data_IF_158161583328
#
_entry.id   IF_158161583328
#
_cell.length_a   1.000
_cell.length_b   1.000
_cell.length_c   1.000
_cell.angle_alpha   90.00
_cell.angle_beta   90.00
_cell.angle_gamma   90.00
#
_symmetry.space_group_name_H-M   'P 1'
#
loop_
_entity.id
_entity.type
_entity.pdbx_description
1 polymer ?
#
# COMPACT_ATOMS: atom_id res chain seq x y z
N UNK A 1 -5.57 -25.02 -6.49
CA UNK A 1 -4.07 -24.52 -7.47
C UNK A 1 -3.89 -23.32 -7.38
N UNK A 2 -2.78 -22.70 -6.85
CA UNK A 2 -2.67 -21.08 -6.63
C UNK A 2 -2.82 -20.44 -8.57
N UNK A 3 -3.88 -19.11 -8.73
CA UNK A 3 -3.92 -18.54 -10.03
C UNK A 3 -4.08 -16.90 -9.45
N UNK A 4 -3.30 -16.30 -10.26
CA UNK A 4 -2.63 -15.03 -10.29
C UNK A 4 -4.12 -14.15 -11.20
N UNK A 5 -5.15 -13.40 -10.37
CA UNK A 5 -5.77 -12.23 -10.67
C UNK A 5 -5.72 -11.01 -10.75
N UNK A 6 -5.98 -10.54 -11.08
CA UNK A 6 -6.27 -8.56 -10.97
C UNK A 6 -7.70 -8.54 -9.93
N UNK A 7 -6.93 -7.69 -8.74
CA UNK A 7 -8.35 -7.71 -7.75
C UNK A 7 -9.71 -7.83 -7.95
N UNK A 8 -10.25 -6.65 -9.00
CA UNK A 8 -11.62 -6.93 -9.44
C UNK A 8 -12.11 -8.69 -9.88
N UNK A 9 -11.20 -9.21 -10.55
CA UNK A 9 -11.33 -10.60 -11.14
C UNK A 9 -11.58 -11.54 -9.96
N UNK A 10 -10.20 -11.24 -9.05
CA UNK A 10 -10.34 -12.09 -7.77
C UNK A 10 -11.76 -12.22 -7.01
N UNK A 11 -12.11 -10.64 -6.53
CA UNK A 11 -13.37 -10.22 -5.83
C UNK A 11 -14.52 -10.67 -6.63
N UNK A 12 -14.50 -10.95 -7.94
CA UNK A 12 -15.81 -10.83 -8.75
C UNK A 12 -16.00 -13.06 -8.96
N UNK A 13 -14.83 -13.33 -8.87
CA UNK A 13 -14.63 -14.84 -8.76
C UNK A 13 -15.06 -15.57 -7.68
N UNK A 14 -14.61 -14.82 -6.53
CA UNK A 14 -14.53 -15.36 -5.00
C UNK A 14 -16.35 -14.95 -4.90
N UNK A 15 -16.90 -13.80 -5.43
CA UNK A 15 -18.60 -13.76 -5.15
C UNK A 15 -19.08 -14.84 -5.86
N UNK A 16 -18.95 -15.23 -7.19
CA UNK A 16 -19.32 -15.95 -8.19
C UNK A 16 -19.24 -17.64 -7.72
N UNK A 17 -18.50 -18.04 -6.60
CA UNK A 17 -18.05 -19.68 -6.33
C UNK A 17 -17.15 -20.18 -7.45
N UNK A 18 -16.52 -19.39 -7.95
CA UNK A 18 -15.33 -20.14 -8.99
C UNK A 18 -14.02 -20.05 -8.89
N UNK A 19 -13.59 -19.57 -7.29
CA UNK A 19 -12.25 -19.86 -6.51
C UNK A 19 -13.30 -20.00 -4.71
N UNK A 20 -12.51 -20.60 -4.53
CA UNK A 20 -12.61 -21.04 -2.79
C UNK A 20 -12.35 -19.90 -1.53
N UNK A 21 -11.25 -19.07 -2.18
CA UNK A 21 -10.26 -18.24 -1.29
C UNK A 21 -9.69 -17.28 -2.07
N UNK A 22 -9.45 -16.14 -2.05
CA UNK A 22 -8.77 -15.17 -2.47
C UNK A 22 -7.78 -14.20 -1.74
N UNK A 23 -6.41 -13.87 -1.52
CA UNK A 23 -5.92 -12.74 -1.37
C UNK A 23 -6.24 -11.41 -1.75
N UNK A 24 -6.41 -10.18 -1.61
CA UNK A 24 -7.05 -9.25 -1.96
C UNK A 24 -6.54 -8.12 -0.49
N UNK A 25 -6.31 -7.21 -1.73
CA UNK A 25 -5.48 -5.82 -1.04
C UNK A 25 -7.14 -4.78 -0.51
N UNK A 26 -6.77 -3.94 0.25
CA UNK A 26 -7.66 -3.34 0.96
C UNK A 26 -8.01 -2.05 -0.39
N UNK A 27 -9.14 -2.00 -1.29
CA UNK A 27 -10.50 -2.05 -0.22
C UNK A 27 -11.06 -3.20 -0.27
N UNK A 28 -10.85 -3.76 -1.77
CA UNK A 28 -11.68 -5.36 -2.31
C UNK A 28 -11.83 -6.31 -1.03
N UNK A 29 -10.97 -6.25 0.03
CA UNK A 29 -10.93 -7.53 1.07
C UNK A 29 -12.45 -7.14 1.96
N UNK A 30 -12.46 -5.67 2.24
CA UNK A 30 -13.40 -5.12 2.75
C UNK A 30 -14.88 -5.22 2.03
N UNK A 31 -15.04 -5.19 0.64
CA UNK A 31 -16.13 -5.00 0.04
C UNK A 31 -16.42 -6.43 0.29
N UNK A 32 -16.08 -7.50 0.08
CA UNK A 32 -16.09 -8.71 0.06
C UNK A 32 -16.93 -9.37 1.54
N UNK A 33 -16.44 -8.79 2.46
CA UNK A 33 -16.68 -9.18 3.62
C UNK A 33 -18.00 -8.34 4.15
N UNK A 34 -18.10 -7.36 3.29
CA UNK A 34 -19.67 -6.71 3.43
C UNK A 34 -20.32 -7.23 2.93
N UNK A 35 -20.36 -8.51 2.06
CA UNK A 35 -21.07 -9.60 1.83
C UNK A 35 -21.22 -10.46 1.98
N UNK A 36 -20.64 -10.80 2.91
CA UNK A 36 -20.96 -12.08 4.02
C UNK A 36 -19.51 -12.75 4.29
N UNK A 37 -18.62 -12.68 3.15
CA UNK A 37 -17.37 -13.83 2.97
C UNK A 37 -16.61 -13.20 4.46
N UNK A 38 -16.21 -14.34 4.80
CA UNK A 38 -15.46 -14.83 6.31
C UNK A 38 -13.62 -13.66 5.75
N UNK A 39 -13.49 -13.17 6.46
CA UNK A 39 -12.16 -13.04 6.65
C UNK A 39 -11.28 -14.10 7.21
N UNK A 40 -9.89 -14.69 6.54
CA UNK A 40 -9.31 -15.99 7.10
C UNK A 40 -8.00 -15.39 7.95
N UNK A 41 -7.60 -14.32 7.44
CA UNK A 41 -6.07 -13.80 7.87
C UNK A 41 -6.00 -12.66 7.29
N UNK A 42 -5.03 -11.56 7.98
CA UNK A 42 -4.57 -10.34 7.84
C UNK A 42 -3.02 -10.60 7.25
N UNK A 43 -2.39 -9.74 6.39
CA UNK A 43 -0.73 -9.50 5.89
C UNK A 43 -0.34 -9.13 7.25
N UNK A 44 -0.83 -8.60 8.36
CA UNK A 44 0.03 -8.06 9.78
C UNK A 44 -0.55 -9.65 10.53
N UNK A 45 -1.07 -10.22 10.40
CA UNK A 45 -0.73 -11.33 10.89
C UNK A 45 0.10 -12.79 11.17
N UNK A 46 0.88 -12.32 9.73
CA UNK A 46 1.39 -13.02 9.49
C UNK A 46 2.91 -12.34 9.47
N UNK A 47 2.93 -10.95 9.32
CA UNK A 47 4.10 -10.21 9.01
C UNK A 47 4.13 -8.72 9.41
N UNK A 48 4.90 -8.31 10.51
CA UNK A 48 3.55 -7.24 11.53
C UNK A 48 4.57 -5.90 10.56
N UNK A 49 5.71 -5.85 10.16
CA UNK A 49 5.66 -4.98 9.26
C UNK A 49 5.88 -4.98 7.90
N UNK A 50 4.72 -5.68 7.46
CA UNK A 50 4.80 -6.11 5.94
C UNK A 50 4.87 -4.55 5.23
N UNK A 51 5.81 -4.91 4.01
CA UNK A 51 5.88 -3.30 3.48
C UNK A 51 4.81 -3.37 2.38
N UNK A 52 4.43 -1.84 2.15
CA UNK A 52 3.11 -1.43 1.65
C UNK A 52 2.94 -0.85 0.29
N UNK A 53 2.95 0.16 -0.09
CA UNK A 53 2.76 1.02 -1.25
C UNK A 53 3.64 1.99 -1.12
N UNK A 54 4.70 2.40 -1.95
CA UNK A 54 5.38 3.54 -1.76
C UNK A 54 5.29 4.32 -2.99
N UNK A 55 5.92 5.77 -2.46
CA UNK A 55 5.81 6.96 -3.81
C UNK A 55 7.19 6.38 -4.66
N UNK A 56 6.93 6.40 -5.90
CA UNK A 56 7.81 5.76 -6.71
C UNK A 56 8.38 6.78 -7.75
N UNK A 57 9.50 7.81 -7.99
CA UNK A 57 9.59 8.81 -8.73
C UNK A 57 10.54 8.50 -10.06
N UNK A 58 10.21 8.79 -11.43
CA UNK A 58 11.61 8.38 -11.91
C UNK A 58 12.55 9.07 -11.60
N UNK A 59 13.78 8.47 -12.00
CA UNK A 59 15.55 8.98 -11.64
C UNK A 59 15.67 10.03 -12.84
N UNK A 60 15.17 10.48 -13.82
CA UNK A 60 15.47 11.58 -14.88
C UNK A 60 14.49 12.75 -14.15
N UNK A 61 13.05 12.68 -13.38
CA UNK A 61 12.80 13.86 -12.74
C UNK A 61 13.37 14.55 -11.71
N UNK A 62 14.07 13.18 -10.97
CA UNK A 62 14.59 13.29 -9.66
C UNK A 62 15.94 14.36 -9.87
N UNK A 63 16.63 14.04 -10.65
CA UNK A 63 17.32 14.90 -11.26
C UNK A 63 17.79 15.82 -12.03
N UNK A 64 16.54 16.03 -12.71
CA UNK A 64 16.20 17.56 -13.63
C UNK A 64 15.76 18.82 -12.16
N UNK A 65 14.69 18.01 -11.29
CA UNK A 65 13.61 18.88 -10.85
C UNK A 65 13.77 18.32 -9.38
N UNK A 66 14.63 18.05 -8.64
CA UNK A 66 14.58 17.60 -6.86
C UNK A 66 13.56 18.24 -6.18
N UNK A 67 13.58 19.80 -6.63
CA UNK A 67 12.51 20.84 -5.97
C UNK A 67 10.91 20.34 -5.97
N UNK A 68 10.79 19.76 -7.16
CA UNK A 68 9.58 19.66 -7.48
C UNK A 68 9.29 17.79 -6.92
N UNK A 69 10.41 16.95 -6.52
CA UNK A 69 10.32 15.70 -6.16
C UNK A 69 9.97 15.92 -4.54
N UNK A 70 10.53 17.33 -3.64
CA UNK A 70 10.28 17.57 -2.71
C UNK A 70 9.59 17.78 -1.99
N UNK A 71 8.81 18.66 -3.11
CA UNK A 71 7.53 19.55 -3.04
C UNK A 71 6.39 18.23 -2.95
N UNK A 72 6.42 17.03 -3.47
CA UNK A 72 5.56 16.19 -3.98
C UNK A 72 5.58 15.25 -2.50
N UNK A 73 7.26 14.92 -2.11
CA UNK A 73 6.94 14.46 -0.69
C UNK A 73 6.12 15.35 0.55
N UNK A 74 6.49 16.52 0.51
CA UNK A 74 6.10 17.23 1.56
C UNK A 74 4.58 17.50 1.40
N UNK A 75 3.88 17.37 0.40
CA UNK A 75 2.50 17.06 -0.07
C UNK A 75 2.08 15.68 0.51
N UNK A 76 2.79 14.47 0.47
CA UNK A 76 2.66 13.47 1.12
C UNK A 76 2.27 13.10 2.26
N UNK A 77 3.17 13.89 2.71
CA UNK A 77 3.14 13.74 4.24
C UNK A 77 2.49 14.80 4.55
N UNK A 78 1.84 15.67 4.34
CA UNK A 78 0.62 16.45 4.66
C UNK A 78 -0.95 15.53 4.74
N UNK A 79 -0.56 14.96 3.08
CA UNK A 79 -1.70 14.10 3.02
C UNK A 79 -1.71 12.62 4.25
N UNK A 80 -0.96 12.34 4.65
CA UNK A 80 -0.64 11.22 5.74
C UNK A 80 -1.22 11.57 6.55
N UNK A 81 -0.67 12.87 7.20
CA UNK A 81 -1.13 13.51 8.66
C UNK A 81 -2.70 13.71 8.24
N UNK A 82 -3.20 13.89 7.50
CA UNK A 82 -4.46 14.29 7.45
C UNK A 82 -5.37 13.43 7.63
N UNK A 83 -4.84 12.24 7.21
CA UNK A 83 -5.68 11.42 7.07
C UNK A 83 -5.55 10.28 8.44
N UNK A 84 -4.58 10.29 8.99
CA UNK A 84 -4.32 9.74 9.89
C UNK A 84 -5.43 10.47 11.27
N UNK A 85 -5.29 11.95 10.98
CA UNK A 85 -5.98 12.75 12.22
C UNK A 85 -7.37 13.08 11.54
N UNK A 86 -7.97 12.86 10.56
CA UNK A 86 -9.43 12.95 10.09
C UNK A 86 -9.71 11.78 9.32
N UNK A 87 -9.82 10.58 9.90
CA UNK A 87 -10.07 9.50 8.78
C UNK A 87 -11.45 9.19 8.17
N UNK A 88 -12.95 9.87 8.87
CA UNK A 88 -13.66 10.11 8.64
C UNK A 88 -13.87 10.79 6.97
N UNK A 89 -13.21 11.66 7.32
CA UNK A 89 -13.25 13.07 6.01
C UNK A 89 -12.46 12.26 5.12
N UNK A 90 -11.53 12.00 5.19
CA UNK A 90 -10.44 10.99 4.32
C UNK A 90 -11.56 9.64 3.42
N UNK A 91 -12.07 9.36 4.44
CA UNK A 91 -13.20 8.49 4.02
C UNK A 91 -13.98 8.61 3.16
N UNK A 92 -14.85 9.93 3.18
CA UNK A 92 -15.79 10.30 2.18
C UNK A 92 -15.08 10.58 0.94
N UNK A 93 -13.99 11.36 0.76
CA UNK A 93 -12.92 11.45 -0.12
C UNK A 93 -13.08 10.28 -1.16
N UNK A 94 -12.07 9.00 -0.63
CA UNK A 94 -11.68 8.07 -1.14
C UNK A 94 -13.26 7.49 -1.49
N UNK A 95 -14.23 7.33 -0.52
CA UNK A 95 -15.54 6.36 -0.95
C UNK A 95 -16.23 7.01 -2.37
N UNK A 96 -15.82 8.17 -2.72
CA UNK A 96 -16.24 9.37 -3.64
C UNK A 96 -15.47 8.53 -5.11
N UNK A 97 -14.68 8.85 -4.49
CA UNK A 97 -13.59 8.37 -5.87
C UNK A 97 -13.47 7.02 -6.40
N UNK A 98 -13.70 5.94 -5.14
CA UNK A 98 -13.85 4.62 -5.64
C UNK A 98 -15.36 3.85 -5.92
N UNK A 99 -16.45 5.11 -6.07
CA UNK A 99 -17.89 4.45 -6.17
C UNK A 99 -18.14 3.72 -5.05
N UNK A 100 -17.53 3.77 -4.08
CA UNK A 100 -18.05 2.38 -2.96
C UNK A 100 -18.87 2.97 -1.64
N UNK A 101 -19.60 2.01 -0.96
CA UNK A 101 -20.03 2.55 0.14
C UNK A 101 -19.19 3.56 0.91
N UNK A 102 -19.60 4.79 1.57
CA UNK A 102 -18.56 5.21 2.72
C UNK A 102 -18.32 4.19 4.15
N UNK A 103 -19.15 3.58 4.47
CA UNK A 103 -19.02 2.69 6.18
C UNK A 103 -17.91 1.45 5.11
N UNK A 104 -17.69 0.49 4.11
CA UNK A 104 -17.00 0.07 3.67
C UNK A 104 -15.74 0.45 3.53
N UNK A 105 -15.38 1.99 3.11
CA UNK A 105 -14.04 2.71 3.00
C UNK A 105 -13.62 2.71 3.87
N UNK A 106 -14.34 3.23 4.98
CA UNK A 106 -13.82 3.70 6.36
C UNK A 106 -13.70 2.84 6.96
N UNK A 107 -14.35 1.47 7.02
CA UNK A 107 -13.64 0.03 7.88
C UNK A 107 -12.24 -0.58 7.23
N UNK A 108 -12.28 -0.10 5.85
CA UNK A 108 -11.08 -0.54 4.50
C UNK A 108 -9.59 0.33 5.35
N UNK A 109 -9.99 1.69 5.50
CA UNK A 109 -9.05 2.25 5.59
C UNK A 109 -8.62 2.31 7.25
N UNK A 110 -9.21 2.21 7.67
CA UNK A 110 -9.00 1.78 9.40
C UNK A 110 -7.88 0.14 9.35
N UNK A 111 -8.12 -0.50 8.50
CA UNK A 111 -6.80 -1.73 8.45
C UNK A 111 -6.03 -1.60 7.64
N UNK A 112 -5.67 0.01 7.83
CA UNK A 112 -4.59 0.10 6.56
C UNK A 112 -3.37 1.28 7.67
N UNK A 113 -2.37 0.95 7.59
CA UNK A 113 -1.25 1.46 8.39
C UNK A 113 -1.00 2.88 7.52
N UNK A 114 -1.11 4.01 7.82
CA UNK A 114 -0.19 5.41 7.03
C UNK A 114 0.89 6.26 7.88
N UNK A 115 2.26 5.55 6.95
CA UNK A 115 3.49 5.87 7.65
C UNK A 115 4.20 6.71 6.56
N UNK A 116 4.97 7.35 6.78
CA UNK A 116 5.95 8.13 5.94
C UNK A 116 7.56 7.60 6.23
N UNK A 117 7.28 6.91 6.85
CA UNK A 117 8.43 5.87 7.61
C UNK A 117 9.12 4.58 6.75
N UNK A 118 10.17 5.00 6.39
CA UNK A 118 10.48 3.02 5.32
C UNK A 118 11.49 2.55 5.71
N UNK A 119 11.28 1.03 6.61
CA UNK A 119 12.15 0.27 6.90
C UNK A 119 12.78 -0.47 6.15
N UNK A 120 14.16 -0.37 5.57
CA UNK A 120 14.98 -0.75 4.50
C UNK A 120 15.04 -2.20 4.71
N UNK A 121 15.53 -2.55 6.27
CA UNK A 121 15.50 -4.33 6.51
C UNK A 121 13.92 -4.75 5.64
N UNK A 122 13.16 -4.52 6.35
CA UNK A 122 12.22 -5.32 5.38
C UNK A 122 11.44 -5.09 3.90
N UNK A 123 11.71 -3.89 3.87
CA UNK A 123 11.63 -4.29 1.80
C UNK A 123 13.06 -4.84 1.29
N UNK A 124 14.43 -4.86 2.17
CA UNK A 124 15.33 -5.96 1.64
C UNK A 124 14.46 -7.47 1.91
N UNK A 125 14.18 -8.07 2.87
CA UNK A 125 13.26 -9.15 3.31
C UNK A 125 12.35 -9.58 1.78
N UNK A 126 11.54 -8.47 1.94
CA UNK A 126 10.59 -8.39 0.60
C UNK A 126 11.38 -8.61 -0.39
N UNK A 127 12.30 -7.98 -1.09
CA UNK A 127 12.61 -8.39 -2.12
C UNK A 127 13.83 -9.85 -2.16
N UNK A 128 14.35 -10.14 -1.50
CA UNK A 128 14.65 -11.67 -1.33
C UNK A 128 13.48 -13.23 -1.12
N UNK A 129 12.84 -12.67 -0.80
CA UNK A 129 11.63 -13.52 -0.38
C UNK A 129 10.76 -13.99 -2.55
N UNK A 130 11.01 -12.31 -2.69
CA UNK A 130 10.31 -12.33 -4.50
C UNK A 130 11.45 -12.65 -5.56
N UNK A 131 12.64 -12.89 -4.88
CA UNK A 131 13.96 -13.44 -5.35
C UNK A 131 13.68 -14.94 -5.59
N UNK A 132 13.30 -15.32 -4.28
CA UNK A 132 13.55 -16.67 -3.53
C UNK A 132 12.30 -17.66 -4.30
N UNK A 133 11.03 -16.70 -4.60
CA UNK A 133 9.75 -17.66 -5.45
C UNK A 133 9.86 -16.92 -7.02
N UNK A 134 10.90 -16.66 -7.40
CA UNK A 134 10.96 -16.46 -8.83
C UNK A 134 9.81 -15.18 -9.62
N UNK A 135 9.91 -14.37 -7.97
CA UNK A 135 8.90 -13.17 -8.91
C UNK A 135 9.77 -11.47 -9.83
N UNK A 136 11.14 -12.04 -9.35
CA UNK A 136 12.33 -11.39 -9.92
C UNK A 136 13.28 -12.11 -10.40
N UNK A 137 14.13 -11.83 -11.63
CA UNK A 137 15.14 -12.77 -11.68
C UNK A 137 16.35 -12.69 -11.54
N UNK A 138 16.62 -11.43 -10.62
CA UNK A 138 17.77 -10.90 -9.77
C UNK A 138 17.96 -10.38 -8.47
N UNK A 139 18.65 -10.99 -7.53
CA UNK A 139 18.63 -10.24 -6.82
C UNK A 139 18.92 -8.48 -6.53
N UNK A 140 18.31 -7.92 -5.56
CA UNK A 140 18.37 -6.32 -5.43
C UNK A 140 18.39 -6.42 -4.37
N UNK A 141 19.56 -5.27 -4.06
CA UNK A 141 19.97 -4.10 -2.59
C UNK A 141 18.73 -3.78 -2.89
N UNK A 142 17.82 -3.27 -1.58
CA UNK A 142 17.13 -2.12 -1.54
C UNK A 142 17.92 -0.81 -1.55
N UNK A 143 19.14 -0.87 -1.42
CA UNK A 143 19.53 0.75 -1.56
C UNK A 143 19.62 0.93 -3.14
N UNK A 144 20.09 0.52 -4.05
CA UNK A 144 19.79 0.35 -5.25
C UNK A 144 18.35 0.85 -5.66
N UNK A 145 17.50 0.91 -4.70
CA UNK A 145 16.11 1.33 -5.41
C UNK A 145 15.57 2.09 -4.67
N UNK A 146 15.84 2.52 -3.18
CA UNK A 146 15.19 3.99 -2.36
C UNK A 146 16.48 4.77 -2.20
N UNK A 147 15.87 5.69 -2.71
CA UNK A 147 16.63 6.89 -2.20
C UNK A 147 15.67 7.28 -1.48
N UNK A 148 16.18 7.40 0.01
CA UNK A 148 15.33 8.51 1.18
C UNK A 148 15.96 9.39 1.70
N UNK A 149 17.11 10.35 1.17
CA UNK A 149 17.76 11.51 1.21
C UNK A 149 16.65 12.72 1.41
N UNK A 150 16.09 12.65 0.09
CA UNK A 150 15.10 14.46 0.51
C UNK A 150 13.84 13.51 1.09
N UNK A 151 13.57 12.82 1.33
CA UNK A 151 12.61 12.03 2.84
C UNK A 151 13.34 12.61 3.99
N UNK A 152 14.20 12.15 4.03
CA UNK A 152 15.14 12.57 5.37
C UNK A 152 15.39 14.02 5.85
N UNK A 153 15.52 14.00 4.53
CA UNK A 153 15.90 16.08 4.73
C UNK A 153 14.34 16.46 5.15
N UNK A 154 13.19 16.54 4.52
CA UNK A 154 12.14 17.21 5.21
C UNK A 154 11.60 16.50 6.47
N UNK A 155 11.60 15.52 7.08
CA UNK A 155 11.31 14.76 8.12
C UNK A 155 11.98 15.70 9.27
N UNK A 156 13.11 15.22 9.18
CA UNK A 156 14.50 16.22 10.47
C UNK A 156 14.07 17.46 10.85
N UNK A 157 13.55 17.66 10.22
CA UNK A 157 13.19 19.57 10.18
C UNK A 157 12.21 20.15 10.53
N UNK A 158 11.49 18.85 11.04
CA UNK A 158 10.07 18.93 11.54
C UNK A 158 9.73 17.89 13.40
N UNK A 159 11.57 18.15 13.84
CA UNK A 159 11.92 18.09 15.01
C UNK A 159 12.17 19.08 15.41
#
# INVERSE_FOLDING_TARGET
KIVYMKPPIAMASLISGKIDAAALPEHYASLVISKGFKLLVRSQDLWDKWPGSFLAVREELLKKNPELVKKLIKVTIRATAFINENISEAAKIVSSKLKIPYEVCLKSMENLEYSNTIDVLEVQIYLDLMYKYGCIDKRINANEILDLTILNEVTSKNE
#
